data_IF_936341538174
#
_entry.id   IF_936341538174
#
_cell.length_a   1.000
_cell.length_b   1.000
_cell.length_c   1.000
_cell.angle_alpha   90.00
_cell.angle_beta   90.00
_cell.angle_gamma   90.00
#
_symmetry.space_group_name_H-M   'P 1'
#
loop_
_entity.id
_entity.type
_entity.pdbx_description
1 polymer ?
#
# COMPACT_ATOMS: atom_id res chain seq x y z
N UNK A 1 -25.08 14.90 -11.90
CA UNK A 1 -25.08 13.54 -11.78
C UNK A 1 -24.72 13.08 -12.86
N UNK A 2 -24.49 12.36 -13.36
CA UNK A 2 -24.54 11.38 -14.58
C UNK A 2 -24.72 9.47 -14.12
N UNK A 3 -24.43 9.52 -15.35
CA UNK A 3 -24.75 7.84 -15.87
C UNK A 3 -23.49 6.91 -16.33
N UNK A 4 -23.53 6.11 -15.91
CA UNK A 4 -22.37 5.32 -16.75
C UNK A 4 -23.34 4.61 -17.70
N UNK A 5 -23.21 4.17 -19.06
CA UNK A 5 -24.29 3.37 -19.38
C UNK A 5 -24.04 2.25 -19.64
N UNK A 6 -25.27 1.28 -19.65
CA UNK A 6 -24.80 -0.35 -19.72
C UNK A 6 -23.84 -0.78 -19.88
N UNK A 7 -22.62 -0.28 -18.25
CA UNK A 7 -21.48 -1.32 -18.33
C UNK A 7 -21.68 -2.60 -17.45
N UNK A 8 -20.37 -3.02 -17.75
CA UNK A 8 -20.34 -4.47 -17.07
C UNK A 8 -19.98 -4.20 -15.89
N UNK A 9 -20.90 -4.78 -14.41
CA UNK A 9 -20.69 -4.68 -12.92
C UNK A 9 -20.53 -5.95 -12.39
N UNK A 10 -19.54 -6.46 -11.77
CA UNK A 10 -19.25 -7.52 -10.90
C UNK A 10 -20.99 -7.29 -10.12
N UNK A 11 -21.63 -8.48 -10.11
CA UNK A 11 -22.47 -8.82 -9.35
C UNK A 11 -22.72 -10.21 -8.48
N UNK A 12 -22.39 -10.61 -7.48
CA UNK A 12 -22.29 -11.55 -7.18
C UNK A 12 -21.19 -12.32 -7.67
N UNK A 13 -21.53 -13.50 -8.86
CA UNK A 13 -20.41 -13.89 -9.51
C UNK A 13 -20.20 -14.06 -11.35
N UNK A 14 -21.14 -13.47 -11.61
CA UNK A 14 -21.22 -12.66 -12.60
C UNK A 14 -20.99 -11.39 -13.06
N UNK A 15 -21.05 -11.20 -14.48
CA UNK A 15 -20.70 -9.76 -15.08
C UNK A 15 -22.10 -8.98 -15.89
N UNK A 16 -22.89 -8.15 -15.19
CA UNK A 16 -24.31 -7.98 -15.83
C UNK A 16 -24.12 -6.35 -16.24
N UNK A 17 -24.74 -6.09 -17.35
CA UNK A 17 -24.73 -5.29 -17.89
C UNK A 17 -25.87 -4.12 -16.90
N UNK A 18 -25.33 -2.97 -16.27
CA UNK A 18 -26.66 -2.19 -15.94
C UNK A 18 -26.20 -1.04 -15.84
N UNK A 19 -26.81 0.43 -15.65
CA UNK A 19 -26.71 1.69 -15.90
C UNK A 19 -26.28 1.94 -14.29
N UNK A 20 -25.00 2.75 -14.20
CA UNK A 20 -24.67 3.55 -12.63
C UNK A 20 -24.57 4.58 -12.63
N UNK A 21 -25.59 5.40 -11.65
CA UNK A 21 -26.01 6.94 -11.67
C UNK A 21 -25.16 7.22 -10.48
N UNK A 22 -23.85 8.29 -10.75
CA UNK A 22 -23.24 9.02 -9.53
C UNK A 22 -23.90 9.93 -9.65
N UNK A 23 -24.07 10.34 -8.14
CA UNK A 23 -24.52 11.86 -7.96
C UNK A 23 -23.91 12.95 -6.71
N UNK A 24 -23.63 14.34 -6.93
CA UNK A 24 -22.43 14.61 -6.17
C UNK A 24 -21.37 13.92 -5.25
N UNK A 25 -20.96 13.46 -6.44
CA UNK A 25 -19.03 12.61 -6.20
C UNK A 25 -19.43 11.14 -5.84
N UNK A 26 -20.67 10.65 -5.05
CA UNK A 26 -20.93 9.45 -4.73
C UNK A 26 -21.64 8.60 -5.53
N UNK A 27 -21.27 7.65 -5.14
CA UNK A 27 -22.41 6.00 -6.04
C UNK A 27 -24.23 6.36 -5.38
N UNK A 28 -25.23 6.05 -6.26
CA UNK A 28 -26.34 6.18 -6.00
C UNK A 28 -26.96 4.96 -5.98
N UNK A 29 -27.04 4.47 -7.22
CA UNK A 29 -27.99 3.26 -7.90
C UNK A 29 -27.49 2.54 -9.32
N UNK A 30 -27.73 1.54 -8.70
CA UNK A 30 -27.55 0.04 -10.38
C UNK A 30 -28.95 0.20 -10.64
N UNK A 31 -29.30 0.61 -11.95
CA UNK A 31 -30.50 -0.41 -12.78
C UNK A 31 -30.50 -0.50 -13.58
N UNK A 32 -31.59 -0.81 -14.45
CA UNK A 32 -31.57 -2.17 -16.17
C UNK A 32 -31.27 -1.01 -16.98
N UNK A 33 -30.67 -1.09 -18.14
CA UNK A 33 -30.25 -0.11 -18.73
C UNK A 33 -31.50 0.72 -19.26
N UNK A 34 -31.10 1.77 -19.66
CA UNK A 34 -32.00 2.53 -19.85
C UNK A 34 -32.82 3.41 -19.75
N UNK A 35 -32.93 2.79 -17.82
CA UNK A 35 -33.95 3.21 -16.98
C UNK A 35 -33.78 4.48 -16.88
N UNK A 36 -32.40 5.16 -16.24
CA UNK A 36 -31.93 6.55 -15.71
C UNK A 36 -32.26 7.70 -17.22
N UNK A 37 -32.89 8.53 -17.45
CA UNK A 37 -32.70 9.58 -18.55
C UNK A 37 -33.07 10.92 -17.96
N UNK A 38 -32.77 12.04 -18.64
CA UNK A 38 -32.74 13.53 -18.48
C UNK A 38 -31.35 13.36 -17.71
N UNK A 39 -29.99 12.89 -17.66
CA UNK A 39 -28.98 12.93 -16.76
C UNK A 39 -27.52 12.54 -18.03
N UNK A 40 -26.28 13.71 -17.70
CA UNK A 40 -25.12 13.29 -18.70
C UNK A 40 -24.77 11.79 -18.68
N UNK A 41 -24.94 10.98 -19.87
CA UNK A 41 -24.03 9.82 -19.97
C UNK A 41 -23.07 9.97 -20.29
N UNK A 42 -22.13 8.62 -19.86
CA UNK A 42 -20.90 8.72 -19.68
C UNK A 42 -20.25 7.40 -20.44
N UNK A 43 -19.65 8.08 -22.01
CA UNK A 43 -19.34 6.86 -23.12
C UNK A 43 -19.03 5.64 -22.65
N UNK A 44 -19.74 4.74 -22.35
CA UNK A 44 -18.81 3.94 -21.61
C UNK A 44 -19.45 2.25 -22.01
N UNK A 45 -20.13 2.04 -22.77
CA UNK A 45 -21.36 0.83 -23.31
C UNK A 45 -19.88 -0.65 -23.82
N UNK A 46 -20.28 -1.56 -22.85
CA UNK A 46 -19.25 -2.90 -23.21
C UNK A 46 -18.46 -2.53 -22.33
N UNK A 47 -18.15 -1.25 -21.48
CA UNK A 47 -16.80 -1.41 -21.00
C UNK A 47 -17.01 -2.10 -19.35
N UNK A 48 -16.00 -2.59 -18.68
CA UNK A 48 -15.96 -3.22 -17.31
C UNK A 48 -16.09 -1.93 -16.18
N UNK A 49 -17.14 -1.82 -15.46
CA UNK A 49 -17.03 -0.88 -14.61
C UNK A 49 -16.44 -1.27 -12.96
N UNK A 50 -15.31 -1.19 -12.31
CA UNK A 50 -15.18 -1.89 -11.28
C UNK A 50 -15.08 -0.93 -10.43
N UNK A 51 -15.15 -1.02 -8.99
CA UNK A 51 -14.20 -0.35 -7.73
C UNK A 51 -12.62 0.68 -8.15
N UNK A 52 -12.93 1.67 -8.12
CA UNK A 52 -11.19 2.38 -8.53
C UNK A 52 -10.58 1.73 -7.27
N UNK A 53 -9.21 1.20 -7.93
CA UNK A 53 -8.13 0.82 -7.40
C UNK A 53 -7.59 1.86 -6.21
N UNK A 54 -7.14 1.08 -5.22
CA UNK A 54 -6.39 1.66 -3.96
C UNK A 54 -5.22 1.01 -3.78
N UNK A 55 -3.70 1.82 -3.99
CA UNK A 55 -2.72 1.32 -3.58
C UNK A 55 -2.01 1.81 -2.23
N UNK A 56 -1.92 1.04 -1.42
CA UNK A 56 -1.34 1.20 -0.15
C UNK A 56 0.07 1.17 0.14
N UNK A 57 1.12 1.39 -1.13
CA UNK A 57 2.58 1.41 -1.20
C UNK A 57 2.74 1.97 -2.37
N UNK A 58 2.82 3.47 -2.25
CA UNK A 58 3.62 4.39 -3.04
C UNK A 58 4.94 5.51 -2.31
N UNK A 59 6.12 5.79 -3.47
CA UNK A 59 7.05 6.61 -2.78
C UNK A 59 6.63 8.17 -3.87
N UNK A 60 5.77 8.94 -3.05
CA UNK A 60 5.78 10.03 -4.47
C UNK A 60 6.88 11.20 -3.84
N UNK A 61 8.33 10.83 -3.60
CA UNK A 61 8.78 11.82 -3.09
C UNK A 61 9.24 13.53 -3.00
N UNK A 62 8.04 13.93 -2.75
CA UNK A 62 7.60 15.01 -2.92
C UNK A 62 7.20 14.89 -1.35
N UNK A 63 8.05 16.23 -0.42
CA UNK A 63 8.97 17.23 -0.80
C UNK A 63 10.46 16.97 -0.53
N UNK A 64 11.49 17.40 -1.28
CA UNK A 64 12.82 17.39 -1.37
C UNK A 64 13.51 16.37 -2.25
N UNK A 65 12.83 15.30 -2.92
CA UNK A 65 13.48 14.37 -3.84
C UNK A 65 12.35 14.37 -5.36
N UNK A 66 11.67 15.97 -5.62
CA UNK A 66 10.57 15.96 -6.38
C UNK A 66 11.08 15.95 -8.00
N UNK A 67 12.34 16.08 -8.14
CA UNK A 67 13.23 15.67 -9.58
C UNK A 67 12.56 14.07 -9.99
N UNK A 68 12.67 13.09 -9.18
CA UNK A 68 12.33 11.82 -9.07
C UNK A 68 11.13 11.88 -9.67
N UNK A 69 10.08 11.98 -8.77
CA UNK A 69 8.86 12.29 -8.71
C UNK A 69 7.76 13.27 -8.25
N UNK A 70 7.06 13.45 -8.52
CA UNK A 70 5.93 14.52 -7.37
C UNK A 70 4.71 14.19 -7.48
N UNK A 71 3.98 15.48 -6.44
CA UNK A 71 2.71 14.80 -6.54
C UNK A 71 1.91 14.81 -7.48
N UNK A 72 1.80 15.62 -8.33
CA UNK A 72 0.99 15.82 -9.44
C UNK A 72 1.41 14.97 -10.67
N UNK A 73 2.81 14.73 -10.96
CA UNK A 73 3.51 13.76 -11.77
C UNK A 73 2.54 11.87 -11.54
N UNK A 74 3.07 11.81 -10.29
CA UNK A 74 2.68 10.44 -9.37
C UNK A 74 1.00 10.00 -9.99
N UNK A 75 0.32 11.59 -9.14
CA UNK A 75 -1.40 11.37 -8.99
C UNK A 75 -2.06 11.35 -10.14
N UNK A 76 -1.26 11.91 -11.11
CA UNK A 76 -1.79 11.51 -12.87
C UNK A 76 -1.37 10.41 -13.41
N UNK A 77 -0.08 9.96 -13.09
CA UNK A 77 -0.22 8.28 -13.00
C UNK A 77 -1.32 7.49 -12.78
N UNK A 78 -1.18 7.29 -11.42
CA UNK A 78 -2.04 6.40 -10.50
C UNK A 78 -3.54 7.07 -11.36
N UNK A 79 -4.30 7.98 -11.69
CA UNK A 79 -5.42 8.09 -12.13
C UNK A 79 -5.27 7.35 -13.35
N UNK A 80 -4.66 7.21 -14.57
CA UNK A 80 -4.17 6.61 -16.05
C UNK A 80 -4.27 5.40 -15.66
N UNK A 81 -3.76 5.10 -14.35
CA UNK A 81 -3.73 3.25 -14.25
C UNK A 81 -5.28 2.70 -13.29
N UNK A 82 -5.77 3.90 -12.98
CA UNK A 82 -7.28 3.55 -12.36
C UNK A 82 -7.24 3.18 -10.88
N UNK A 83 -6.06 4.16 -10.92
CA UNK A 83 -6.40 4.33 -8.82
C UNK A 83 -6.50 5.55 -8.81
N UNK A 84 -7.49 5.95 -7.68
CA UNK A 84 -8.12 6.76 -7.00
C UNK A 84 -8.19 7.26 -5.62
N UNK A 85 -6.85 6.48 -5.38
CA UNK A 85 -6.54 6.94 -4.02
C UNK A 85 -4.83 6.14 -3.58
N UNK A 86 -4.17 7.08 -3.19
CA UNK A 86 -2.58 6.22 -2.94
C UNK A 86 -2.03 6.32 -1.59
N UNK A 87 -1.59 5.45 -1.10
CA UNK A 87 -1.07 6.13 0.33
C UNK A 87 0.31 5.94 0.53
N UNK A 88 0.99 7.78 0.76
CA UNK A 88 2.61 7.99 0.12
C UNK A 88 3.33 7.54 1.72
N UNK A 89 4.59 6.95 1.18
CA UNK A 89 5.58 5.96 2.43
C UNK A 89 5.99 7.64 2.68
N UNK A 90 6.69 7.30 4.47
CA UNK A 90 7.44 8.40 4.95
C UNK A 90 8.91 8.46 4.71
N UNK A 91 9.24 7.59 4.00
CA UNK A 91 10.70 7.90 3.55
C UNK A 91 11.73 8.43 2.55
N UNK A 92 11.08 10.05 2.70
CA UNK A 92 11.64 11.26 1.68
C UNK A 92 12.60 11.55 2.36
N UNK A 93 13.00 12.91 1.54
CA UNK A 93 14.67 13.57 1.85
C UNK A 93 14.93 13.66 3.41
N UNK A 94 13.31 14.57 3.95
CA UNK A 94 12.86 14.65 5.30
C UNK A 94 12.02 13.49 5.56
N UNK A 95 12.24 12.42 6.35
CA UNK A 95 11.39 11.71 6.77
C UNK A 95 9.70 12.23 7.03
N UNK A 96 8.99 11.44 7.13
CA UNK A 96 7.83 11.44 8.17
C UNK A 96 8.21 11.02 9.35
N UNK A 97 8.10 11.75 10.64
CA UNK A 97 8.65 10.76 11.76
C UNK A 97 7.50 11.61 12.89
N UNK A 98 7.41 12.42 12.63
CA UNK A 98 6.46 13.25 13.51
C UNK A 98 5.48 14.51 13.16
N UNK A 99 4.09 14.93 13.61
CA UNK A 99 3.48 15.67 13.42
C UNK A 99 4.02 17.24 12.47
N UNK A 100 4.86 17.67 12.59
CA UNK A 100 5.63 18.53 11.71
C UNK A 100 5.68 18.50 10.72
N UNK A 101 6.48 17.08 10.42
CA UNK A 101 6.70 16.63 9.38
C UNK A 101 5.58 16.04 8.21
N UNK A 102 4.88 15.59 8.87
CA UNK A 102 3.26 14.86 8.43
C UNK A 102 2.79 16.43 7.92
N UNK A 103 2.86 17.73 8.47
CA UNK A 103 1.43 18.81 8.40
C UNK A 103 2.32 18.98 6.77
N UNK A 104 3.55 19.23 7.03
CA UNK A 104 4.77 20.06 6.05
C UNK A 104 4.03 18.71 4.58
N UNK A 105 4.05 17.54 5.02
CA UNK A 105 4.12 16.61 3.68
C UNK A 105 2.08 16.81 3.22
N UNK A 106 1.20 17.15 3.96
CA UNK A 106 0.08 17.46 3.47
C UNK A 106 -0.60 18.50 2.96
N UNK A 107 0.65 19.73 3.41
CA UNK A 107 0.29 20.67 2.46
C UNK A 107 0.64 20.78 1.05
N UNK A 108 1.60 19.68 0.53
CA UNK A 108 2.34 19.82 -0.55
C UNK A 108 1.43 18.91 -1.08
N UNK A 109 1.40 17.82 -0.71
CA UNK A 109 -0.41 16.71 -1.37
C UNK A 109 -1.50 17.37 -1.15
N UNK A 110 -1.76 18.18 -0.40
CA UNK A 110 -3.47 18.80 -0.98
C UNK A 110 -3.32 20.19 -2.18
N UNK A 111 -2.02 20.54 -2.70
CA UNK A 111 -2.09 21.33 -3.34
C UNK A 111 -1.86 20.77 -4.72
N UNK A 112 -1.26 19.56 -4.82
CA UNK A 112 -0.98 18.95 -6.21
C UNK A 112 -1.43 17.49 -6.48
N UNK A 113 -2.11 16.67 -5.83
CA UNK A 113 -2.57 15.28 -5.80
C UNK A 113 -3.72 15.72 -6.83
N UNK A 114 -4.23 15.26 -7.88
CA UNK A 114 -5.31 14.51 -8.66
C UNK A 114 -5.98 13.69 -8.03
N UNK A 115 -5.63 12.74 -6.68
CA UNK A 115 -6.46 11.25 -6.21
C UNK A 115 -6.69 11.87 -4.70
N UNK A 116 -7.22 11.24 -3.80
CA UNK A 116 -7.61 10.97 -2.65
C UNK A 116 -6.12 10.28 -2.17
N UNK A 117 -5.63 10.72 -0.87
CA UNK A 117 -4.28 10.60 -0.64
C UNK A 117 -4.33 10.03 1.05
N UNK A 118 -3.64 9.06 1.32
CA UNK A 118 -3.02 9.14 2.73
C UNK A 118 -2.18 9.25 2.98
N UNK A 119 -1.21 9.62 4.62
CA UNK A 119 -0.07 9.22 4.93
C UNK A 119 0.41 8.49 5.63
N UNK A 120 1.35 7.68 5.80
CA UNK A 120 2.12 6.94 6.73
C UNK A 120 2.98 7.76 7.49
N UNK A 121 3.81 7.48 8.55
CA UNK A 121 4.33 8.12 9.46
C UNK A 121 5.88 6.54 9.63
N UNK A 122 6.47 7.44 9.71
CA UNK A 122 7.88 6.08 10.38
C UNK A 122 8.09 6.36 11.69
N UNK A 123 8.16 4.68 12.02
CA UNK A 123 8.67 4.77 12.96
C UNK A 123 10.36 4.64 12.88
N UNK A 124 10.92 5.27 14.11
CA UNK A 124 12.53 5.60 14.15
C UNK A 124 12.86 4.79 16.04
N UNK A 125 13.86 4.90 15.91
CA UNK A 125 14.48 4.38 17.35
C UNK A 125 13.82 4.69 18.32
N UNK A 126 13.74 6.53 18.61
CA UNK A 126 13.50 7.21 19.47
C UNK A 126 11.86 7.83 19.87
N UNK A 127 11.05 7.69 18.20
CA UNK A 127 10.13 9.01 18.32
C UNK A 127 8.69 7.57 18.93
N UNK A 128 8.83 6.64 19.15
CA UNK A 128 7.52 5.89 19.50
C UNK A 128 6.42 6.72 20.64
N UNK A 129 7.16 7.38 21.52
CA UNK A 129 6.11 8.23 22.36
C UNK A 129 5.22 9.28 21.33
N UNK A 130 6.09 10.08 20.75
CA UNK A 130 5.34 10.51 19.62
C UNK A 130 4.30 10.40 18.86
N UNK A 131 4.73 9.03 18.44
CA UNK A 131 4.02 8.21 17.37
C UNK A 131 2.23 7.46 18.22
N UNK A 132 2.53 7.73 19.55
CA UNK A 132 1.32 7.48 20.43
C UNK A 132 0.31 8.92 21.03
N UNK A 133 0.52 9.87 20.20
CA UNK A 133 -0.62 10.81 20.28
C UNK A 133 -1.77 11.43 19.41
N UNK A 134 -2.43 11.57 20.14
CA UNK A 134 -4.02 11.51 19.08
C UNK A 134 -4.25 12.24 18.37
N UNK A 135 -3.28 13.76 18.51
CA UNK A 135 -3.14 14.51 17.25
C UNK A 135 -2.61 14.36 16.08
N UNK A 136 -1.77 13.41 16.34
CA UNK A 136 -0.77 12.30 15.20
C UNK A 136 -2.25 11.42 14.70
N UNK A 137 -2.40 10.26 15.60
CA UNK A 137 -3.05 9.41 15.03
C UNK A 137 -4.51 9.21 14.62
N UNK A 138 -5.16 10.66 14.60
CA UNK A 138 -6.21 10.74 13.85
C UNK A 138 -5.85 11.57 12.10
N UNK A 139 -4.63 11.72 12.04
CA UNK A 139 -4.14 12.21 10.85
C UNK A 139 -3.57 11.25 9.64
N UNK A 140 -3.36 10.11 10.48
CA UNK A 140 -1.98 8.80 9.92
C UNK A 140 -3.38 7.83 9.32
N UNK A 141 -2.32 7.17 8.13
CA UNK A 141 -3.19 5.64 7.66
C UNK A 141 -2.54 4.37 8.61
N UNK A 142 -1.24 4.75 8.93
CA UNK A 142 -0.22 3.43 9.78
C UNK A 142 1.02 4.07 9.76
N UNK A 143 1.66 3.41 10.42
CA UNK A 143 3.39 3.89 11.19
C UNK A 143 3.88 2.75 9.93
N UNK A 144 4.45 2.87 9.61
CA UNK A 144 5.64 2.08 8.65
C UNK A 144 7.17 2.23 9.27
N UNK A 145 7.44 0.77 9.49
CA UNK A 145 8.70 0.28 10.23
C UNK A 145 9.78 0.03 8.60
N UNK A 146 11.09 -0.13 8.79
CA UNK A 146 12.15 -0.32 8.42
C UNK A 146 12.89 -1.43 8.78
N UNK A 147 13.22 -2.31 8.68
CA UNK A 147 14.19 -3.48 9.47
C UNK A 147 15.64 -3.74 8.35
N UNK A 148 15.60 -2.86 7.19
CA UNK A 148 16.75 -2.55 6.48
C UNK A 148 16.96 -1.15 5.92
N UNK A 149 17.89 -1.44 5.46
CA UNK A 149 18.47 0.11 5.17
C UNK A 149 17.42 0.65 4.09
N UNK A 150 17.16 1.72 4.05
CA UNK A 150 15.99 2.74 3.26
C UNK A 150 16.58 3.93 3.53
N UNK A 151 15.82 4.52 2.95
CA UNK A 151 15.81 6.44 2.83
C UNK A 151 15.66 7.12 4.08
N UNK A 152 16.87 8.04 4.48
CA UNK A 152 16.64 8.99 5.48
C UNK A 152 16.65 8.98 6.69
N UNK A 153 17.29 7.14 7.26
CA UNK A 153 17.68 7.25 8.09
C UNK A 153 17.12 6.67 9.02
N UNK A 154 16.10 5.86 8.93
CA UNK A 154 14.94 5.31 9.77
C UNK A 154 14.77 4.05 9.99
N UNK A 155 15.79 3.44 9.65
CA UNK A 155 15.88 1.66 10.00
C UNK A 155 15.71 1.97 11.19
N UNK A 156 14.89 0.89 11.92
CA UNK A 156 14.49 0.66 13.52
C UNK A 156 15.57 -0.74 13.70
N UNK A 157 16.53 -0.72 14.65
CA UNK A 157 17.50 -1.84 15.41
C UNK A 157 16.89 -1.89 16.69
N UNK A 158 16.48 -0.70 17.20
CA UNK A 158 15.91 -0.75 18.76
C UNK A 158 14.53 -2.07 18.86
N UNK A 159 14.76 -3.43 19.70
CA UNK A 159 13.71 -4.07 20.02
C UNK A 159 13.18 -3.44 21.20
N UNK A 160 12.91 -2.71 21.95
CA UNK A 160 12.13 -1.33 22.51
C UNK A 160 11.01 -0.88 21.76
N UNK A 161 11.37 -0.16 20.24
CA UNK A 161 10.97 0.65 19.95
C UNK A 161 9.87 -0.44 18.74
N UNK A 162 10.27 -1.42 18.22
CA UNK A 162 9.60 -2.46 17.68
C UNK A 162 8.84 -3.26 18.37
N UNK A 163 8.62 -3.25 19.99
CA UNK A 163 8.00 -3.91 20.58
C UNK A 163 6.60 -2.92 20.83
N UNK A 164 6.98 -1.93 21.42
CA UNK A 164 6.26 -0.85 21.55
C UNK A 164 5.15 -0.19 20.24
N UNK A 165 5.62 -0.08 19.33
CA UNK A 165 4.91 0.07 18.04
C UNK A 165 3.67 -0.88 17.72
N UNK A 166 3.24 -1.70 18.74
CA UNK A 166 1.90 -2.43 18.58
C UNK A 166 1.41 -2.29 19.76
N UNK A 167 1.69 -0.92 20.59
CA UNK A 167 0.67 -0.67 21.74
C UNK A 167 -0.35 0.48 21.20
N UNK A 168 -0.56 0.74 19.94
CA UNK A 168 -1.18 1.85 19.00
C UNK A 168 -2.29 1.48 18.18
N UNK A 169 -3.39 1.93 17.96
CA UNK A 169 -4.35 1.29 17.46
C UNK A 169 -4.27 1.13 15.71
N UNK A 170 -2.92 1.97 15.16
CA UNK A 170 -2.87 1.75 13.48
C UNK A 170 -2.28 0.49 13.11
N UNK A 171 -2.42 0.20 11.71
CA UNK A 171 -1.93 -0.36 11.09
C UNK A 171 -0.22 -0.16 10.94
N UNK A 172 0.56 -1.31 11.34
CA UNK A 172 2.26 -1.17 11.32
C UNK A 172 2.38 -1.82 9.98
N UNK A 173 3.21 -1.01 9.10
CA UNK A 173 3.32 -1.77 7.94
C UNK A 173 5.27 -2.02 8.26
N UNK A 174 5.87 -2.93 7.51
CA UNK A 174 7.02 -3.12 7.55
C UNK A 174 7.54 -3.73 6.21
N UNK A 175 8.70 -3.23 5.99
CA UNK A 175 9.60 -3.44 5.40
C UNK A 175 11.05 -4.20 6.15
N UNK A 176 10.68 -5.84 5.84
CA UNK A 176 10.77 -6.66 6.18
C UNK A 176 12.49 -6.84 6.39
N UNK A 177 13.00 -6.64 4.81
CA UNK A 177 14.79 -6.96 4.51
C UNK A 177 15.04 -8.47 3.86
N UNK A 178 14.36 -9.46 4.38
CA UNK A 178 14.09 -10.10 3.84
C UNK A 178 14.00 -11.88 4.99
N UNK A 179 14.02 -12.92 4.97
CA UNK A 179 13.78 -13.38 6.14
C UNK A 179 14.35 -13.48 7.21
N UNK A 180 15.33 -13.42 7.71
CA UNK A 180 15.46 -12.97 8.81
C UNK A 180 14.84 -11.22 9.71
N UNK A 181 14.61 -10.33 9.02
CA UNK A 181 14.29 -9.41 9.61
C UNK A 181 11.99 -9.79 9.69
N UNK A 182 12.04 -10.38 8.27
CA UNK A 182 10.27 -11.19 8.77
C UNK A 182 10.58 -12.49 10.12
N UNK A 183 11.44 -13.51 10.23
CA UNK A 183 11.30 -13.94 11.48
C UNK A 183 11.34 -13.08 13.03
N UNK A 184 12.60 -12.62 12.91
CA UNK A 184 12.42 -11.08 13.99
C UNK A 184 10.89 -10.85 14.35
N UNK A 185 10.83 -9.80 13.37
CA UNK A 185 9.68 -9.30 13.22
C UNK A 185 8.19 -10.04 13.49
N UNK A 186 8.13 -11.16 13.66
CA UNK A 186 6.72 -12.19 13.86
C UNK A 186 7.04 -12.43 15.36
N UNK A 187 8.38 -13.12 15.39
CA UNK A 187 8.46 -12.98 17.09
C UNK A 187 8.43 -12.07 17.84
N UNK A 188 8.67 -10.80 17.79
CA UNK A 188 7.98 -9.29 18.29
C UNK A 188 6.42 -9.15 18.44
N UNK A 189 6.06 -9.75 17.31
CA UNK A 189 4.57 -9.20 17.32
C UNK A 189 3.59 -10.62 18.29
N UNK A 190 4.23 -12.25 18.11
CA UNK A 190 3.92 -13.00 18.95
C UNK A 190 4.24 -12.55 20.30
N UNK A 191 5.10 -11.53 20.83
CA UNK A 191 5.92 -11.33 22.23
C UNK A 191 4.63 -10.22 22.37
N UNK A 192 4.50 -9.21 21.87
CA UNK A 192 3.56 -8.46 22.06
C UNK A 192 2.28 -8.48 22.14
N UNK A 193 1.70 -9.48 21.47
CA UNK A 193 0.42 -10.25 21.87
C UNK A 193 -0.19 -10.39 23.44
N UNK A 194 1.24 -10.93 24.25
CA UNK A 194 1.22 -11.70 25.29
C UNK A 194 1.37 -10.63 26.36
N UNK A 195 1.22 -9.22 26.06
CA UNK A 195 1.64 -7.93 26.87
C UNK A 195 0.58 -7.33 26.80
N UNK A 196 -0.03 -6.84 25.31
CA UNK A 196 -1.28 -5.77 24.93
C UNK A 196 -2.48 -6.80 24.76
N UNK A 197 -3.54 -6.15 25.15
CA UNK A 197 -4.73 -6.87 25.17
C UNK A 197 -5.44 -6.47 23.79
N UNK A 198 -4.69 -5.47 22.96
CA UNK A 198 -5.17 -5.67 21.73
C UNK A 198 -4.39 -5.33 21.15
N UNK A 199 -3.85 -5.98 19.88
CA UNK A 199 -2.83 -5.80 18.69
C UNK A 199 -3.36 -4.84 16.80
N UNK A 200 -2.43 -3.87 17.10
CA UNK A 200 -3.08 -3.70 15.65
C UNK A 200 -2.89 -4.52 14.42
N UNK A 201 -3.21 -4.29 13.31
CA UNK A 201 -2.85 -5.14 12.25
C UNK A 201 -1.65 -5.12 11.81
N UNK A 202 -0.79 -6.49 11.46
CA UNK A 202 0.45 -6.13 11.37
C UNK A 202 0.61 -6.62 10.02
N UNK A 203 1.00 -5.78 9.09
CA UNK A 203 0.91 -5.84 7.56
C UNK A 203 2.36 -5.60 6.74
N UNK A 204 2.83 -7.09 6.15
CA UNK A 204 4.60 -7.36 5.92
C UNK A 204 4.26 -7.03 3.97
N UNK A 205 5.02 -5.53 3.86
CA UNK A 205 5.21 -5.15 2.74
C UNK A 205 6.06 -5.87 1.79
N UNK A 206 5.66 -6.30 0.40
CA UNK A 206 5.95 -6.50 -0.74
C UNK A 206 7.02 -7.74 -0.99
N UNK A 207 5.91 -9.00 -0.33
CA UNK A 207 6.73 -10.25 0.15
C UNK A 207 7.39 -10.68 -1.34
N UNK A 208 8.46 -11.50 -1.71
CA UNK A 208 9.36 -11.47 -2.87
C UNK A 208 9.65 -12.76 -2.57
N UNK A 209 9.47 -13.93 -1.91
CA UNK A 209 10.09 -15.42 -2.16
C UNK A 209 9.12 -16.13 -1.68
N UNK A 210 9.51 -17.22 -2.19
CA UNK A 210 8.67 -18.72 -1.50
C UNK A 210 8.88 -18.70 -0.03
N UNK A 211 9.97 -18.93 0.21
CA UNK A 211 10.33 -19.16 1.80
C UNK A 211 9.24 -18.48 2.68
N UNK A 212 9.19 -16.60 2.37
CA UNK A 212 8.43 -15.91 2.96
C UNK A 212 6.97 -16.41 3.06
N UNK A 213 5.98 -16.60 1.97
CA UNK A 213 5.23 -17.65 1.86
C UNK A 213 4.89 -18.22 2.47
N UNK A 214 6.04 -19.14 2.87
CA UNK A 214 5.85 -20.66 3.23
C UNK A 214 5.62 -19.97 4.89
N UNK A 215 6.53 -19.48 5.43
CA UNK A 215 6.61 -19.01 7.50
C UNK A 215 4.70 -18.05 7.33
N UNK A 216 4.53 -17.13 6.22
CA UNK A 216 3.54 -16.51 6.29
C UNK A 216 2.38 -17.56 6.55
N UNK A 217 2.15 -18.97 5.59
CA UNK A 217 0.98 -19.98 5.67
C UNK A 217 0.88 -20.10 6.71
N UNK A 218 2.01 -20.42 7.73
CA UNK A 218 2.28 -21.10 9.10
C UNK A 218 1.56 -20.14 10.15
N UNK A 219 1.88 -19.01 10.09
CA UNK A 219 1.69 -18.23 11.03
C UNK A 219 0.77 -17.15 10.77
N UNK A 220 -0.33 -17.08 9.36
CA UNK A 220 -1.47 -16.66 9.27
C UNK A 220 -2.79 -17.46 10.00
N UNK A 221 -2.54 -18.72 10.23
CA UNK A 221 -3.49 -19.41 10.96
C UNK A 221 -3.92 -18.82 12.60
N UNK A 222 -2.82 -18.91 13.12
CA UNK A 222 -3.20 -18.22 14.28
C UNK A 222 -2.78 -16.46 15.05
N UNK A 223 -2.62 -15.81 14.08
CA UNK A 223 -2.15 -14.45 13.71
C UNK A 223 -3.56 -13.97 12.55
N UNK A 224 -4.74 -13.47 12.75
CA UNK A 224 -5.88 -13.19 11.77
C UNK A 224 -5.19 -11.51 10.99
N UNK A 225 -4.77 -11.16 12.06
CA UNK A 225 -4.67 -9.64 11.61
C UNK A 225 -3.20 -9.53 11.04
N UNK A 226 -2.45 -10.74 10.69
CA UNK A 226 -1.03 -10.56 9.98
C UNK A 226 -1.43 -10.63 8.71
N UNK A 227 -1.72 -9.19 7.91
CA UNK A 227 -1.50 -9.27 6.48
C UNK A 227 -0.31 -9.43 5.17
N UNK A 228 -0.73 -9.37 4.51
CA UNK A 228 0.65 -9.30 3.22
C UNK A 228 0.66 -9.38 2.02
N UNK A 229 1.45 -7.89 1.50
CA UNK A 229 1.49 -7.36 0.23
C UNK A 229 2.47 -8.32 -0.67
N UNK A 230 2.40 -8.39 -1.63
CA UNK A 230 3.23 -8.54 -3.31
C UNK A 230 3.01 -7.65 -4.05
N UNK A 231 3.70 -7.36 -4.76
CA UNK A 231 3.96 -6.21 -5.69
C UNK A 231 3.86 -6.72 -7.44
N UNK A 232 3.05 -6.38 -8.64
CA UNK A 232 3.15 -7.08 -9.92
C UNK A 232 5.01 -6.91 -10.11
N UNK A 233 5.59 -6.12 -10.19
CA UNK A 233 7.00 -6.74 -10.79
C UNK A 233 7.49 -8.05 -9.97
N UNK A 234 6.91 -8.46 -8.67
CA UNK A 234 7.37 -9.57 -7.96
C UNK A 234 6.85 -10.96 -8.48
N UNK A 235 5.22 -10.58 -9.09
CA UNK A 235 4.56 -11.66 -9.57
C UNK A 235 4.96 -11.80 -10.84
N UNK A 236 4.98 -10.94 -12.16
CA UNK A 236 5.20 -11.07 -13.47
C UNK A 236 7.11 -11.00 -13.41
N UNK A 237 8.02 -10.29 -12.64
CA UNK A 237 9.38 -10.25 -13.70
C UNK A 237 10.53 -11.15 -12.35
N UNK A 238 11.41 -11.61 -13.00
CA UNK A 238 12.33 -12.71 -12.19
C UNK A 238 13.51 -12.41 -12.80
N UNK A 239 14.69 -13.06 -12.23
CA UNK A 239 16.13 -13.26 -12.97
C UNK A 239 16.28 -13.43 -14.82
N UNK A 240 15.18 -14.46 -14.85
CA UNK A 240 15.21 -14.69 -16.18
C UNK A 240 14.70 -13.42 -17.44
N UNK A 241 13.98 -13.38 -17.19
CA UNK A 241 13.11 -12.04 -17.86
C UNK A 241 13.15 -10.67 -17.59
N UNK A 242 13.62 -10.05 -16.45
CA UNK A 242 14.50 -8.83 -16.41
C UNK A 242 15.26 -8.27 -17.06
N UNK A 243 15.76 -7.98 -17.60
CA UNK A 243 17.47 -6.88 -18.20
C UNK A 243 17.42 -5.32 -18.19
N UNK A 244 16.52 -4.94 -17.02
CA UNK A 244 16.42 -3.51 -17.17
C UNK A 244 17.84 -3.29 -15.43
N UNK A 245 17.46 -1.90 -15.26
CA UNK A 245 18.90 -1.57 -14.29
C UNK A 245 18.39 -2.26 -12.63
N UNK A 246 19.44 -3.02 -12.18
CA UNK A 246 18.84 -3.42 -10.68
C UNK A 246 18.24 -2.48 -9.68
N UNK A 247 17.70 -2.79 -8.98
CA UNK A 247 17.38 -1.72 -7.71
C UNK A 247 15.63 -1.92 -7.64
N UNK A 248 15.19 -2.55 -7.08
CA UNK A 248 14.27 -3.20 -6.56
C UNK A 248 14.57 -3.77 -4.96
N UNK A 249 14.32 -3.52 -3.83
CA UNK A 249 14.33 -4.15 -2.80
C UNK A 249 13.05 -4.51 -1.96
N UNK A 250 12.66 -5.90 -1.88
CA UNK A 250 13.36 -6.75 -1.96
C UNK A 250 13.53 -7.02 -3.43
N UNK A 251 15.16 -7.85 -3.89
CA UNK A 251 15.13 -8.36 -5.15
C UNK A 251 14.11 -9.27 -5.81
N UNK A 252 14.19 -9.43 -6.88
CA UNK A 252 13.86 -10.00 -8.35
C UNK A 252 14.54 -11.57 -7.85
N UNK A 253 13.38 -12.57 -7.59
CA UNK A 253 13.89 -14.09 -7.32
C UNK A 253 13.89 -14.69 -8.91
N UNK A 254 13.45 -15.88 -8.72
CA UNK A 254 13.25 -17.34 -9.50
C UNK A 254 12.07 -17.42 -9.91
N UNK A 255 11.79 -17.52 -11.20
CA UNK A 255 10.14 -18.30 -11.70
C UNK A 255 9.59 -19.07 -10.02
N UNK A 256 10.42 -19.96 -9.67
CA UNK A 256 9.73 -20.61 -8.49
C UNK A 256 8.88 -19.71 -7.24
N UNK A 257 9.48 -18.78 -7.12
CA UNK A 257 9.32 -17.53 -6.69
C UNK A 257 7.96 -16.81 -7.02
N UNK A 258 7.89 -16.36 -8.16
CA UNK A 258 6.93 -16.06 -8.47
C UNK A 258 5.57 -17.22 -8.60
N UNK A 259 5.70 -18.24 -9.02
CA UNK A 259 4.96 -19.16 -8.37
C UNK A 259 4.13 -19.24 -7.59
N UNK A 260 4.68 -19.11 -6.16
CA UNK A 260 4.96 -19.12 -4.97
C UNK A 260 3.92 -18.40 -4.25
N UNK A 261 4.56 -16.71 -5.27
CA UNK A 261 3.38 -15.80 -5.01
C UNK A 261 2.31 -16.06 -5.23
N UNK A 262 1.98 -16.40 -6.92
CA UNK A 262 0.87 -16.51 -7.23
C UNK A 262 -0.48 -17.42 -6.20
N UNK A 263 0.31 -18.31 -5.97
CA UNK A 263 -0.45 -19.30 -5.02
C UNK A 263 -0.73 -18.69 -3.71
N UNK A 264 0.22 -18.16 -3.14
CA UNK A 264 0.45 -16.97 -1.81
C UNK A 264 -1.12 -16.45 -1.83
N UNK A 265 -1.00 -15.73 -3.48
CA UNK A 265 -3.25 -14.70 -3.89
C UNK A 265 -3.92 -15.87 -3.77
N UNK A 266 -4.02 -16.85 -4.16
CA UNK A 266 -5.02 -17.88 -4.40
C UNK A 266 -5.43 -18.85 -3.35
N UNK A 267 -4.11 -18.95 -2.27
CA UNK A 267 -4.28 -19.20 -0.99
C UNK A 267 -5.20 -18.32 -0.23
N UNK A 268 -5.14 -16.65 -0.33
CA UNK A 268 -4.77 -15.72 0.55
C UNK A 268 -4.40 -15.58 1.69
N UNK A 269 -3.26 -16.01 1.25
CA UNK A 269 -1.56 -15.84 2.62
C UNK A 269 -1.30 -14.38 1.79
N UNK A 270 -1.34 -14.07 0.74
CA UNK A 270 -1.29 -12.67 0.01
C UNK A 270 -2.46 -12.13 -0.34
N UNK A 271 -3.19 -10.83 0.46
CA UNK A 271 -3.98 -10.34 0.25
C UNK A 271 -4.31 -9.01 0.02
N UNK A 272 -2.92 -8.01 -0.16
CA UNK A 272 -3.10 -7.47 -1.48
C UNK A 272 -1.95 -7.23 -1.97
N UNK A 273 -2.14 -6.25 -2.86
CA UNK A 273 -1.08 -5.79 -3.80
C UNK A 273 -1.10 -4.62 -3.65
N UNK A 274 0.23 -3.94 -3.59
CA UNK A 274 1.06 -2.50 -3.54
C UNK A 274 2.16 -2.60 -4.61
N UNK A 275 2.00 -1.44 -5.21
CA UNK A 275 2.55 -1.48 -6.40
C UNK A 275 4.32 -1.17 -5.93
N UNK A 276 4.80 -0.68 -5.27
CA UNK A 276 5.82 -0.06 -4.44
C UNK A 276 6.79 0.76 -5.53
N UNK A 277 5.64 1.92 -6.03
CA UNK A 277 6.01 2.74 -6.82
C UNK A 277 7.12 3.65 -6.87
N UNK A 278 8.67 3.64 -6.45
CA UNK A 278 9.59 3.76 -6.16
C UNK A 278 10.36 4.63 -7.21
N UNK A 279 10.19 5.39 -7.62
CA UNK A 279 10.64 5.81 -8.81
C UNK A 279 12.35 6.70 -8.16
N UNK A 280 12.99 6.63 -9.69
CA UNK A 280 14.50 7.12 -9.68
C UNK A 280 14.48 7.84 -10.87
N UNK A 281 15.57 8.26 -11.25
CA UNK A 281 16.41 9.44 -12.65
C UNK A 281 17.15 8.20 -13.26
N UNK A 282 17.28 8.29 -14.53
CA UNK A 282 18.37 6.72 -14.98
C UNK A 282 19.74 7.48 -14.75
N UNK A 283 20.07 8.30 -14.05
CA UNK A 283 21.37 8.87 -13.47
C UNK A 283 21.77 7.82 -12.22
N UNK A 284 20.35 7.83 -11.42
CA UNK A 284 20.55 7.17 -10.33
C UNK A 284 20.41 5.79 -10.18
N UNK A 285 20.52 4.95 -11.64
CA UNK A 285 20.10 3.47 -11.47
C UNK A 285 21.31 3.02 -12.21
#
# INVERSE_FOLDING_TARGET
>A
MFVFRNVFIPLEDEWVGRDVLIGQGVYRQIVPPGTVKGVLAIQSEGRYLIPALVDPHVHVRDPGFSHKEDWESCTKAALKGGFTTIFDMPNNRVPVTDEKTLEDKIKVAKEKSYVNFGLYVALTNSNFHALTADTLQHRICGIKVYLAKTTGGITVSSEEALLRVFAQPKPVLVHTGGMDGLLKLLFVYAHAEKMFSRLPVLYICHVSTEEEVKVLRKWKRGYPKLHAEVTPHHLFLNRSNYHGPPGVLPPLEGERDNEALWDGIAEGILQMLGTDHAPHTLEEK
#
